data_IF_267499545203
#
_entry.id   IF_267499545203
#
_cell.length_a   1.000
_cell.length_b   1.000
_cell.length_c   1.000
_cell.angle_alpha   90.00
_cell.angle_beta   90.00
_cell.angle_gamma   90.00
#
_symmetry.space_group_name_H-M   'P 1'
#
loop_
_entity.id
_entity.type
_entity.pdbx_description
1 polymer ?
#
# COMPACT_ATOMS: atom_id res chain seq x y z
N UNK A 1 29.48 26.28 21.82
CA UNK A 1 29.98 24.63 22.23
C UNK A 1 29.17 24.19 21.03
N UNK A 2 30.00 23.77 20.00
CA UNK A 2 29.08 22.94 18.73
C UNK A 2 28.32 22.03 19.68
N UNK A 3 26.95 21.70 19.17
CA UNK A 3 26.28 20.84 18.89
C UNK A 3 26.70 19.44 18.09
N UNK A 4 26.77 18.19 18.80
CA UNK A 4 27.49 17.27 17.78
C UNK A 4 26.60 17.13 16.50
N UNK A 5 26.55 16.91 15.50
CA UNK A 5 25.65 16.91 14.52
C UNK A 5 24.70 15.37 14.39
N UNK A 6 23.56 15.94 14.23
CA UNK A 6 22.78 14.13 14.27
C UNK A 6 23.59 13.07 13.70
N UNK A 7 24.52 13.24 12.80
CA UNK A 7 25.32 12.17 12.06
C UNK A 7 26.92 11.61 12.78
N UNK A 8 27.52 12.38 14.20
CA UNK A 8 28.24 12.28 14.24
C UNK A 8 28.97 11.05 15.09
N UNK A 9 29.89 10.20 14.08
CA UNK A 9 29.76 8.61 14.58
C UNK A 9 28.95 7.27 13.43
N UNK A 10 27.95 7.91 12.29
CA UNK A 10 27.38 7.02 11.49
C UNK A 10 27.72 6.64 10.39
N UNK A 11 28.25 5.47 10.12
CA UNK A 11 28.65 5.44 8.54
C UNK A 11 28.53 6.12 7.72
N UNK A 12 29.11 6.60 6.50
CA UNK A 12 28.14 7.41 5.44
C UNK A 12 27.20 6.35 4.89
N UNK A 13 27.02 5.29 4.20
CA UNK A 13 26.00 4.37 4.08
C UNK A 13 24.89 4.49 4.93
N UNK A 14 24.63 4.37 6.27
CA UNK A 14 23.75 4.55 7.16
C UNK A 14 23.06 5.66 7.07
N UNK A 15 23.79 6.96 6.67
CA UNK A 15 23.20 7.99 6.64
C UNK A 15 22.81 8.48 5.45
N UNK A 16 23.05 7.80 4.26
CA UNK A 16 22.10 7.62 3.49
C UNK A 16 20.63 7.50 2.81
N UNK A 17 21.09 5.95 3.76
CA UNK A 17 19.55 5.56 3.77
C UNK A 17 18.55 5.84 4.90
N UNK A 18 19.18 6.30 6.05
CA UNK A 18 18.40 7.43 6.56
C UNK A 18 17.75 9.00 6.19
N UNK A 19 18.43 9.45 5.59
CA UNK A 19 18.01 10.92 4.50
C UNK A 19 17.16 9.79 3.51
N UNK A 20 17.67 8.92 2.59
CA UNK A 20 16.55 8.62 2.26
C UNK A 20 14.95 8.03 2.67
N UNK A 21 15.07 7.61 3.60
CA UNK A 21 14.02 7.29 4.62
C UNK A 21 13.12 8.96 4.70
N UNK A 22 14.03 9.48 5.61
CA UNK A 22 13.65 10.84 5.93
C UNK A 22 12.43 11.34 4.36
N UNK A 23 13.06 11.44 3.50
CA UNK A 23 12.43 11.96 1.99
C UNK A 23 11.39 11.33 1.57
N UNK A 24 11.28 9.70 1.88
CA UNK A 24 9.75 8.94 1.75
C UNK A 24 9.03 9.67 2.58
N UNK A 25 9.37 9.55 3.92
CA UNK A 25 8.50 9.73 5.25
C UNK A 25 7.93 11.32 4.75
N UNK A 26 8.41 11.98 4.37
CA UNK A 26 8.25 13.32 4.19
C UNK A 26 7.18 13.67 2.67
N UNK A 27 7.69 12.61 2.13
CA UNK A 27 6.53 13.00 0.54
C UNK A 27 5.34 11.86 0.80
N UNK A 28 5.52 10.70 1.52
CA UNK A 28 4.06 10.24 2.18
C UNK A 28 3.08 11.60 2.89
N UNK A 29 3.34 12.15 3.75
CA UNK A 29 2.97 13.23 4.63
C UNK A 29 2.14 14.25 3.52
N UNK A 30 3.39 14.74 2.81
CA UNK A 30 2.73 15.70 1.63
C UNK A 30 1.71 15.20 0.55
N UNK A 31 2.18 14.57 0.24
CA UNK A 31 1.65 13.79 -0.99
C UNK A 31 -0.08 12.97 -0.40
N UNK A 32 -0.40 12.66 0.97
CA UNK A 32 -1.15 11.69 1.74
C UNK A 32 -2.37 13.24 1.87
N UNK A 33 -1.94 14.47 2.42
CA UNK A 33 -1.99 15.37 2.83
C UNK A 33 -2.69 16.21 1.80
N UNK A 34 -1.96 16.45 0.68
CA UNK A 34 -2.44 17.41 -0.40
C UNK A 34 -2.27 16.95 -1.62
N UNK A 35 -2.25 15.80 -1.65
CA UNK A 35 -2.28 14.92 -3.33
C UNK A 35 -0.93 15.45 -4.56
N UNK A 36 -0.75 15.21 -5.37
CA UNK A 36 0.17 15.90 -6.21
C UNK A 36 0.28 17.09 -6.01
N UNK A 37 -0.08 17.76 -6.28
CA UNK A 37 0.09 19.09 -6.05
C UNK A 37 0.79 20.03 -4.69
N UNK A 38 0.99 19.24 -4.07
CA UNK A 38 2.17 19.34 -2.38
C UNK A 38 3.00 18.85 -2.69
N UNK A 39 3.42 18.21 -3.68
CA UNK A 39 4.41 17.64 -4.00
C UNK A 39 5.62 18.17 -4.94
N UNK A 40 6.79 18.68 -4.72
CA UNK A 40 7.53 19.06 -4.93
C UNK A 40 9.11 18.93 -4.21
N UNK A 41 10.18 19.02 -5.23
CA UNK A 41 11.64 18.70 -4.49
C UNK A 41 11.76 19.40 -3.26
N UNK A 42 11.35 21.01 -3.53
CA UNK A 42 11.25 21.94 -2.23
C UNK A 42 10.91 21.53 -1.17
N UNK A 43 9.50 21.07 -1.24
CA UNK A 43 8.43 20.64 -0.66
C UNK A 43 9.22 20.03 0.59
N UNK A 44 9.71 18.76 -0.05
CA UNK A 44 9.55 17.66 0.48
C UNK A 44 11.29 18.33 1.05
N UNK A 45 12.33 18.78 0.68
CA UNK A 45 13.30 19.17 1.86
C UNK A 45 13.25 20.22 2.75
N UNK A 46 11.92 21.14 1.94
CA UNK A 46 11.68 21.60 3.75
C UNK A 46 10.96 20.57 4.75
N UNK A 47 10.04 20.18 4.63
CA UNK A 47 9.44 19.38 5.40
C UNK A 47 10.41 18.38 6.74
N UNK A 48 11.32 17.23 5.64
CA UNK A 48 12.49 16.93 6.26
C UNK A 48 13.73 17.57 6.41
N UNK A 49 14.04 19.17 6.47
CA UNK A 49 15.18 19.39 7.27
C UNK A 49 16.28 19.51 6.00
N UNK A 50 15.86 18.54 4.63
CA UNK A 50 17.08 18.19 3.96
C UNK A 50 17.28 19.66 2.66
N UNK A 51 18.41 19.56 2.09
CA UNK A 51 18.31 20.24 0.81
C UNK A 51 18.34 19.41 0.12
N UNK A 52 18.54 20.04 -1.10
CA UNK A 52 18.04 19.91 -2.81
C UNK A 52 19.53 18.34 -3.34
N UNK A 53 20.58 19.02 -2.78
CA UNK A 53 21.42 18.07 -3.03
C UNK A 53 21.55 16.55 -2.20
N UNK A 54 20.82 16.36 -1.25
CA UNK A 54 20.29 14.93 -0.91
C UNK A 54 19.01 14.22 -1.23
N UNK A 55 18.33 15.09 -1.75
CA UNK A 55 17.02 14.89 -2.63
C UNK A 55 17.74 13.89 -3.81
N UNK A 56 18.38 14.54 -4.82
CA UNK A 56 19.21 13.95 -5.97
C UNK A 56 20.17 13.01 -5.83
N UNK A 57 20.79 12.57 -4.59
CA UNK A 57 21.18 11.33 -4.14
C UNK A 57 20.67 10.32 -4.47
N UNK A 58 19.21 10.72 -3.94
CA UNK A 58 18.45 9.26 -3.71
C UNK A 58 17.54 9.08 -5.05
N UNK A 59 16.94 9.95 -5.62
CA UNK A 59 15.70 10.08 -6.68
C UNK A 59 16.14 11.01 -7.88
N UNK A 60 15.72 10.56 -9.05
CA UNK A 60 15.95 11.68 -9.94
C UNK A 60 15.10 12.79 -10.07
N UNK A 61 14.08 12.80 -9.66
CA UNK A 61 12.96 13.18 -9.66
C UNK A 61 11.40 13.20 -8.54
N UNK A 62 10.35 13.86 -8.17
CA UNK A 62 9.62 13.38 -7.46
C UNK A 62 8.56 12.33 -8.08
N UNK A 63 8.38 11.56 -8.95
CA UNK A 63 8.04 10.73 -9.70
C UNK A 63 8.11 9.23 -9.01
N UNK A 64 9.71 9.68 -9.46
CA UNK A 64 10.80 8.49 -8.62
C UNK A 64 10.58 8.30 -6.99
N UNK A 65 10.52 9.27 -6.39
CA UNK A 65 10.30 9.40 -5.09
C UNK A 65 8.90 9.10 -4.93
N UNK A 66 8.07 9.33 -5.70
CA UNK A 66 6.36 8.70 -4.64
C UNK A 66 6.37 7.37 -5.67
N UNK A 67 6.99 7.34 -6.37
CA UNK A 67 7.39 5.49 -6.34
C UNK A 67 7.80 4.67 -4.82
N UNK A 68 8.96 5.45 -4.69
CA UNK A 68 8.90 4.45 -3.70
C UNK A 68 7.88 4.79 -2.50
N UNK A 69 7.87 5.85 -2.02
CA UNK A 69 6.57 6.29 -1.64
C UNK A 69 5.05 5.15 -1.71
N UNK A 70 5.24 4.50 -2.50
CA UNK A 70 3.95 3.69 -3.07
C UNK A 70 4.86 2.04 -2.67
N UNK A 71 5.82 1.90 -2.54
CA UNK A 71 6.68 0.26 -2.26
C UNK A 71 6.51 0.43 -1.12
N UNK A 72 6.67 1.30 -0.13
CA UNK A 72 6.75 1.09 1.28
C UNK A 72 5.43 1.37 1.67
N UNK A 73 4.18 1.56 1.46
CA UNK A 73 2.86 1.68 1.95
C UNK A 73 2.49 0.19 1.08
N UNK A 74 2.82 -0.21 -0.11
CA UNK A 74 2.43 -1.30 -0.37
C UNK A 74 2.90 -2.78 0.34
N UNK A 75 4.53 -2.61 0.26
CA UNK A 75 4.98 -3.24 1.22
C UNK A 75 4.20 -3.93 2.67
N UNK A 76 3.59 -2.71 3.44
CA UNK A 76 3.25 -2.59 4.64
C UNK A 76 1.71 -3.11 4.18
N UNK A 77 1.37 -3.12 3.04
CA UNK A 77 0.01 -3.63 2.96
C UNK A 77 -0.16 -4.75 3.14
N UNK A 78 0.88 -5.63 2.38
CA UNK A 78 0.72 -6.98 1.96
C UNK A 78 1.39 -7.99 3.67
N UNK A 79 2.27 -6.86 4.10
CA UNK A 79 2.86 -7.55 5.70
C UNK A 79 1.38 -8.01 6.14
N UNK A 80 0.55 -6.70 6.25
CA UNK A 80 -0.75 -6.51 7.24
C UNK A 80 -1.97 -7.94 6.80
N UNK A 81 -2.10 -8.08 5.08
CA UNK A 81 -3.00 -9.04 4.74
C UNK A 81 -2.05 -10.51 5.39
N UNK A 82 -0.68 -11.27 5.18
CA UNK A 82 -0.15 -12.26 5.56
C UNK A 82 -0.11 -12.40 6.88
N UNK A 83 0.13 -11.39 7.99
CA UNK A 83 -0.39 -11.44 9.24
C UNK A 83 -1.55 -11.53 9.61
N UNK A 84 -2.70 -10.90 8.80
CA UNK A 84 -3.73 -11.36 9.34
C UNK A 84 -4.77 -12.54 9.04
N UNK A 85 -3.79 -13.21 7.51
CA UNK A 85 -4.11 -14.45 7.45
C UNK A 85 -3.47 -15.77 8.02
N UNK A 86 -2.20 -15.33 8.70
CA UNK A 86 -1.31 -16.30 9.50
C UNK A 86 -2.46 -16.50 10.57
N UNK A 87 -2.81 -15.99 11.28
CA UNK A 87 -4.22 -15.45 12.41
C UNK A 87 -5.22 -16.83 11.96
N UNK A 88 -5.70 -16.21 10.94
CA UNK A 88 -6.83 -17.13 10.30
C UNK A 88 -7.32 -18.92 10.36
N UNK A 89 -7.96 -19.25 10.50
CA UNK A 89 -7.62 -20.51 10.88
C UNK A 89 -8.03 -20.58 9.03
N UNK A 90 -7.57 -22.04 8.88
CA UNK A 90 -7.05 -22.82 7.21
C UNK A 90 -8.65 -23.31 6.37
N UNK A 91 -9.36 -22.18 6.43
CA UNK A 91 -10.56 -22.03 6.01
C UNK A 91 -11.06 -21.14 4.94
N UNK A 92 -11.32 -21.09 3.59
CA UNK A 92 -11.55 -20.07 2.99
C UNK A 92 -12.17 -18.97 3.14
N UNK A 93 -13.26 -19.27 3.87
CA UNK A 93 -13.80 -18.16 4.97
C UNK A 93 -13.18 -17.46 5.66
N UNK A 94 -12.69 -18.20 6.30
CA UNK A 94 -11.89 -17.24 7.65
C UNK A 94 -10.79 -16.49 6.75
N UNK A 95 -10.00 -17.46 5.65
CA UNK A 95 -9.06 -16.36 5.29
C UNK A 95 -9.10 -14.77 4.16
N UNK A 96 -10.29 -15.16 3.32
CA UNK A 96 -11.39 -14.30 2.56
C UNK A 96 -11.58 -13.22 3.60
N UNK A 97 -12.14 -13.30 4.54
CA UNK A 97 -12.77 -12.76 5.68
C UNK A 97 -11.45 -11.55 6.62
N UNK A 98 -10.14 -12.26 6.63
CA UNK A 98 -9.29 -11.71 7.42
C UNK A 98 -8.51 -11.10 5.87
N UNK A 99 -8.32 -11.34 5.05
CA UNK A 99 -8.02 -10.42 3.94
C UNK A 99 -8.26 -9.36 3.31
N UNK A 100 -9.85 -9.50 3.85
CA UNK A 100 -10.81 -8.03 3.19
C UNK A 100 -10.57 -7.05 5.06
N UNK A 101 -10.79 -7.80 6.07
CA UNK A 101 -10.51 -6.80 6.54
C UNK A 101 -9.21 -6.23 6.92
N UNK A 102 -8.09 -6.92 6.72
CA UNK A 102 -6.72 -6.12 6.54
C UNK A 102 -6.73 -5.40 5.54
N UNK A 103 -7.24 -5.23 4.37
CA UNK A 103 -7.28 -4.28 3.43
C UNK A 103 -7.78 -3.00 3.70
N UNK A 104 -9.15 -3.46 4.11
CA UNK A 104 -9.68 -2.20 4.43
C UNK A 104 -9.62 -1.52 5.87
N UNK A 105 -9.20 -2.52 6.77
CA UNK A 105 -8.57 -1.75 7.69
C UNK A 105 -7.01 -0.71 8.04
N UNK A 106 -6.08 -1.30 7.13
CA UNK A 106 -4.80 -1.37 6.99
C UNK A 106 -5.12 0.49 5.92
N UNK A 107 -6.13 0.29 5.25
CA UNK A 107 -6.15 1.56 4.65
C UNK A 107 -7.02 2.79 4.91
N UNK A 108 -7.84 2.36 6.01
CA UNK A 108 -9.03 3.38 6.77
C UNK A 108 -7.99 4.06 8.36
N UNK A 109 -7.12 3.30 8.77
CA UNK A 109 -6.18 3.58 9.96
C UNK A 109 -5.50 4.73 10.20
N UNK A 110 -4.81 5.06 8.75
CA UNK A 110 -4.55 6.32 8.15
C UNK A 110 -4.71 6.62 6.35
N UNK A 111 -5.47 7.95 6.45
CA UNK A 111 -6.38 8.11 5.34
C UNK A 111 -5.40 8.15 4.20
N UNK A 112 -4.46 8.74 4.57
CA UNK A 112 -2.75 8.77 3.81
C UNK A 112 -2.70 8.30 2.92
N UNK A 113 -2.61 6.04 3.43
CA UNK A 113 -2.22 5.09 2.73
C UNK A 113 -2.94 4.75 1.67
N UNK A 114 -4.71 5.10 1.98
CA UNK A 114 -6.02 4.46 1.34
C UNK A 114 -5.36 5.75 -0.25
N UNK A 115 -4.81 7.06 -0.15
CA UNK A 115 -4.88 7.93 -0.88
C UNK A 115 -3.72 7.32 -2.08
N UNK A 116 -2.37 6.85 -1.23
CA UNK A 116 -1.12 6.14 -2.12
C UNK A 116 -1.90 5.24 -2.69
N UNK A 117 -2.64 3.84 -2.22
CA UNK A 117 -3.13 3.20 -2.75
C UNK A 117 -3.78 2.79 -3.64
N UNK A 118 -4.90 3.63 -3.39
CA UNK A 118 -6.32 3.57 -3.83
C UNK A 118 -6.79 4.71 -4.92
N UNK A 119 -6.03 5.93 -5.22
CA UNK A 119 -6.50 7.24 -5.49
C UNK A 119 -6.33 7.07 -6.86
N UNK A 120 -7.21 7.48 -8.07
CA UNK A 120 -7.52 7.77 -9.27
C UNK A 120 -5.92 8.78 -9.68
N UNK A 121 -4.18 8.30 -9.42
CA UNK A 121 -3.07 8.65 -9.83
C UNK A 121 -3.39 8.35 -11.22
N UNK A 122 -4.46 8.59 -12.46
CA UNK A 122 -4.53 7.91 -13.65
C UNK A 122 -3.51 9.12 -14.09
N UNK A 123 -3.06 10.15 -14.07
CA UNK A 123 -2.07 11.19 -14.27
C UNK A 123 -0.55 10.61 -14.50
N UNK A 124 -0.63 10.04 -13.43
CA UNK A 124 1.17 9.36 -13.19
C UNK A 124 1.34 8.32 -13.56
N UNK A 125 2.00 7.95 -14.47
CA UNK A 125 2.59 6.44 -15.25
C UNK A 125 3.09 5.91 -14.15
N UNK A 126 4.07 6.20 -13.13
CA UNK A 126 4.97 5.36 -12.28
C UNK A 126 4.42 4.89 -11.33
N UNK A 127 2.89 5.34 -10.74
CA UNK A 127 1.91 4.81 -9.74
C UNK A 127 1.23 4.08 -10.35
N UNK A 128 0.72 3.76 -11.63
CA UNK A 128 -0.40 3.44 -12.64
C UNK A 128 0.52 2.06 -13.37
N UNK A 129 2.03 2.13 -12.88
CA UNK A 129 2.93 1.08 -13.15
C UNK A 129 2.81 0.38 -11.68
N UNK A 130 3.19 0.89 -10.72
CA UNK A 130 3.22 0.29 -9.68
C UNK A 130 2.40 -0.41 -8.94
N UNK A 131 0.54 -0.21 -9.51
CA UNK A 131 -0.24 -0.62 -9.09
C UNK A 131 -0.57 -2.01 -9.62
N UNK A 132 -0.22 -1.59 -10.57
CA UNK A 132 -0.60 -2.68 -11.70
C UNK A 132 0.17 -3.97 -11.43
N UNK A 133 1.47 -3.57 -11.00
CA UNK A 133 2.34 -4.82 -10.38
C UNK A 133 2.08 -5.36 -8.86
N UNK A 134 1.26 -4.19 -7.81
CA UNK A 134 0.56 -4.73 -6.75
C UNK A 134 -0.53 -5.47 -6.87
N UNK A 135 -1.18 -4.94 -7.88
CA UNK A 135 -2.57 -5.75 -7.81
C UNK A 135 -2.27 -7.16 -8.44
N UNK A 136 -1.53 -7.59 -9.49
CA UNK A 136 -0.55 -8.79 -10.20
C UNK A 136 -0.23 -9.44 -9.07
N UNK A 137 0.54 -9.06 -7.71
CA UNK A 137 1.03 -9.70 -6.72
C UNK A 137 -0.12 -10.29 -6.33
N UNK A 138 -0.33 -9.61 -5.49
CA UNK A 138 -1.84 -9.79 -4.79
C UNK A 138 -2.69 -11.05 -5.10
N UNK A 139 -3.24 -10.95 -7.08
CA UNK A 139 -3.66 -11.76 -7.44
C UNK A 139 -3.35 -13.32 -7.64
N UNK A 140 -1.64 -13.39 -7.74
CA UNK A 140 -0.81 -14.61 -7.69
C UNK A 140 -1.46 -15.06 -6.24
N UNK A 141 -1.02 -14.04 -4.82
CA UNK A 141 -1.62 -14.78 -3.84
C UNK A 141 -2.88 -15.22 -3.43
N UNK A 142 -3.56 -14.20 -3.93
CA UNK A 142 -5.19 -15.48 -4.29
C UNK A 142 -5.40 -16.41 -4.56
N UNK A 143 -4.36 -16.83 -5.87
CA UNK A 143 -4.39 -17.86 -6.63
C UNK A 143 -3.96 -18.86 -5.74
N UNK A 144 -2.50 -18.48 -4.82
CA UNK A 144 -1.78 -19.69 -4.15
C UNK A 144 -2.52 -20.31 -3.27
N UNK A 145 -3.74 -19.21 -2.08
CA UNK A 145 -3.96 -19.90 -1.04
C UNK A 145 -5.47 -20.96 -1.73
N UNK A 146 -5.86 -19.61 -2.67
CA UNK A 146 -6.88 -21.39 -3.36
C UNK A 146 -6.50 -22.01 -3.86
N UNK A 147 -5.55 -22.24 -4.54
CA UNK A 147 -5.21 -24.11 -4.79
C UNK A 147 -4.35 -24.55 -3.35
N UNK A 148 -3.85 -24.16 -2.06
CA UNK A 148 -3.69 -24.81 -1.54
C UNK A 148 -4.93 -25.08 -0.13
N UNK A 149 -6.09 -24.48 -0.55
CA UNK A 149 -7.18 -24.73 0.47
C UNK A 149 -8.25 -25.87 -0.32
N UNK A 150 -8.36 -25.64 -1.62
CA UNK A 150 -9.06 -26.51 -2.83
C UNK A 150 -8.64 -27.01 -3.87
N UNK A 151 -7.37 -27.99 -3.40
CA UNK A 151 -6.36 -28.63 -4.33
C UNK A 151 -6.86 -29.07 -5.65
N UNK A 152 -8.37 -29.44 -5.87
CA UNK A 152 -8.83 -29.96 -7.21
C UNK A 152 -9.81 -29.02 -7.85
N UNK A 153 -9.42 -27.92 -8.09
CA UNK A 153 -10.22 -26.67 -8.56
C UNK A 153 -9.97 -26.82 -9.83
N UNK A 154 -10.66 -26.40 -10.83
CA UNK A 154 -10.18 -26.48 -12.53
C UNK A 154 -9.50 -25.34 -12.58
N UNK A 155 -8.01 -25.22 -12.97
CA UNK A 155 -7.24 -24.06 -12.96
C UNK A 155 -7.86 -22.56 -13.39
N UNK A 156 -8.52 -22.87 -14.68
CA UNK A 156 -9.27 -21.27 -15.38
C UNK A 156 -9.86 -20.82 -14.25
N UNK A 157 -10.96 -21.85 -13.46
CA UNK A 157 -12.11 -21.21 -12.86
C UNK A 157 -11.08 -20.37 -11.43
N UNK A 158 -9.81 -21.40 -11.05
CA UNK A 158 -9.18 -20.38 -10.21
C UNK A 158 -8.82 -19.33 -10.34
N UNK A 159 -8.06 -19.25 -11.71
CA UNK A 159 -7.96 -17.29 -12.15
C UNK A 159 -8.81 -16.25 -12.56
N UNK A 160 -10.03 -16.98 -13.08
CA UNK A 160 -11.06 -16.08 -13.40
C UNK A 160 -11.20 -15.76 -11.65
N UNK A 161 -11.61 -16.93 -10.89
CA UNK A 161 -11.90 -16.31 -9.34
C UNK A 161 -11.35 -14.96 -8.46
N UNK A 162 -9.96 -15.39 -8.84
CA UNK A 162 -8.92 -14.82 -8.48
C UNK A 162 -8.56 -13.20 -8.65
N UNK A 163 -8.73 -13.15 -10.52
CA UNK A 163 -9.22 -12.11 -10.94
C UNK A 163 -10.72 -11.31 -10.41
N UNK A 164 -11.71 -11.67 -10.49
CA UNK A 164 -12.31 -11.36 -10.25
C UNK A 164 -12.23 -10.96 -8.46
N UNK A 165 -11.88 -11.45 -7.96
CA UNK A 165 -11.42 -11.07 -6.47
C UNK A 165 -10.85 -9.91 -6.19
N UNK A 166 -9.62 -9.78 -6.79
CA UNK A 166 -8.55 -9.02 -7.10
C UNK A 166 -9.40 -7.62 -7.23
N UNK A 167 -10.05 -7.77 -8.37
CA UNK A 167 -10.93 -6.76 -9.31
C UNK A 167 -12.02 -5.95 -7.95
N UNK A 168 -12.41 -6.90 -7.97
CA UNK A 168 -14.10 -6.79 -6.82
C UNK A 168 -13.05 -6.19 -5.16
N UNK A 169 -12.18 -6.80 -4.56
CA UNK A 169 -11.48 -5.63 -3.77
C UNK A 169 -10.61 -5.06 -3.58
N UNK A 170 -10.15 -4.24 -4.85
CA UNK A 170 -9.70 -2.73 -5.21
C UNK A 170 -10.84 -2.02 -5.16
N UNK A 171 -11.82 -2.07 -5.78
CA UNK A 171 -13.49 -1.47 -5.73
C UNK A 171 -14.02 -1.33 -4.30
N UNK A 172 -14.22 -2.11 -3.74
CA UNK A 172 -14.81 -2.25 -2.64
C UNK A 172 -13.82 -1.74 -1.94
N UNK A 173 -12.60 -1.55 -1.65
CA UNK A 173 -11.56 -0.46 -0.77
C UNK A 173 -11.62 1.04 -1.54
N UNK A 174 -11.90 0.78 -2.66
CA UNK A 174 -12.32 2.40 -3.09
C UNK A 174 -13.43 2.99 -2.27
N UNK A 175 -14.82 2.13 -2.53
CA UNK A 175 -15.93 2.44 -1.83
C UNK A 175 -16.03 2.73 0.03
N UNK A 176 -15.39 1.71 -0.11
CA UNK A 176 -15.25 2.04 1.66
C UNK A 176 -14.46 3.70 1.74
N UNK A 177 -13.26 3.66 1.47
CA UNK A 177 -12.25 4.81 1.61
C UNK A 177 -13.33 6.36 1.16
N UNK A 178 -13.96 6.52 0.03
CA UNK A 178 -15.10 7.42 -0.30
C UNK A 178 -15.57 7.17 0.80
N UNK A 179 -16.40 6.38 2.16
CA UNK A 179 -17.24 6.74 2.95
C UNK A 179 -18.55 5.92 2.70
N UNK A 180 -18.70 5.39 1.31
CA UNK A 180 -20.31 4.91 0.38
C UNK A 180 -20.68 3.78 1.23
N UNK A 181 -19.92 3.43 2.13
CA UNK A 181 -20.31 2.01 2.66
C UNK A 181 -20.64 2.44 3.98
N UNK A 182 -20.21 3.10 4.56
CA UNK A 182 -20.36 3.88 6.02
C UNK A 182 -19.14 3.64 6.54
N UNK A 183 -18.94 3.24 8.09
CA UNK A 183 -18.09 3.55 9.29
C UNK A 183 -17.93 2.07 9.78
N UNK A 184 -18.81 1.47 9.56
CA UNK A 184 -19.29 -0.07 10.06
C UNK A 184 -17.89 -1.34 9.56
N UNK A 185 -16.47 -1.27 9.81
CA UNK A 185 -15.91 -2.15 9.31
C UNK A 185 -16.05 -3.39 9.15
N UNK A 186 -16.79 -4.11 10.58
CA UNK A 186 -17.24 -5.67 10.55
C UNK A 186 -18.31 -5.87 9.45
N UNK A 187 -19.28 -5.07 9.47
CA UNK A 187 -20.79 -4.94 8.68
C UNK A 187 -20.09 -4.92 7.54
N UNK A 188 -19.14 -4.64 6.77
CA UNK A 188 -18.64 -4.78 5.77
C UNK A 188 -18.03 -5.46 5.35
N UNK A 189 -17.66 -6.06 6.42
CA UNK A 189 -16.59 -7.06 5.93
C UNK A 189 -17.79 -8.49 6.01
N UNK A 190 -18.39 -8.45 6.90
CA UNK A 190 -19.49 -9.74 7.05
C UNK A 190 -20.08 -9.74 5.59
N UNK A 191 -20.74 -8.86 5.30
CA UNK A 191 -21.24 -8.23 3.93
C UNK A 191 -20.60 -9.01 2.72
N UNK A 192 -19.90 -8.45 2.41
CA UNK A 192 -18.97 -8.46 1.54
C UNK A 192 -18.52 -10.35 1.06
N UNK A 193 -18.09 -11.08 2.62
CA UNK A 193 -17.42 -12.57 2.53
C UNK A 193 -18.66 -12.93 2.18
N UNK A 194 -19.82 -12.70 2.85
CA UNK A 194 -21.35 -13.35 2.28
C UNK A 194 -21.61 -13.40 0.86
N UNK A 195 -21.31 -12.12 0.46
CA UNK A 195 -21.73 -12.30 -1.09
C UNK A 195 -20.47 -13.03 -2.00
N UNK A 196 -19.75 -12.97 -1.38
CA UNK A 196 -17.92 -13.49 -2.38
C UNK A 196 -18.26 -15.12 -2.29
N UNK A 197 -18.97 -16.22 -1.10
CA UNK A 197 -18.40 -17.52 -0.65
C UNK A 197 -20.21 -17.66 -0.75
N UNK A 198 -21.03 -17.21 -2.03
CA UNK A 198 -22.34 -18.52 -1.80
C UNK A 198 -22.32 -19.05 -2.49
#
# INVERSE_FOLDING_TARGET
MSSPTRWAGVPLTDRRAERRAQLIDAAFRLFGDGGETALSVRSVCRECGLNTRYFYESFADTDDLLGAVYDEVSAQLTDAIEGAMSQASESLRARTRAGIAAVLGFSSEDPRRGRVLFTDARSNPVLAARRAATQDLLREGVLTEGWRLERDSDPIAAQVGAAMYTGAMAELAQQWLTGRLGTDLDAVVEHAVRQWLR
#
